data_IF_405972234613
#
_entry.id   IF_405972234613
#
_cell.length_a   1.000
_cell.length_b   1.000
_cell.length_c   1.000
_cell.angle_alpha   90.00
_cell.angle_beta   90.00
_cell.angle_gamma   90.00
#
_symmetry.space_group_name_H-M   'P 1'
#
loop_
_entity.id
_entity.type
_entity.pdbx_description
1 polymer ?
#
# COMPACT_ATOMS: atom_id res chain seq x y z
N UNK A 1 -17.75 -8.70 19.02
CA UNK A 1 -15.87 -8.68 18.06
C UNK A 1 -16.42 -8.16 16.99
N UNK A 2 -15.12 -7.37 15.88
CA UNK A 2 -15.34 -6.63 14.78
C UNK A 2 -15.39 -7.90 13.55
N UNK A 3 -15.73 -8.13 12.66
CA UNK A 3 -15.68 -8.89 11.33
C UNK A 3 -14.26 -9.22 11.52
N UNK A 4 -13.31 -8.09 11.43
CA UNK A 4 -11.92 -8.01 11.34
C UNK A 4 -11.45 -9.18 12.26
N UNK A 5 -11.91 -8.89 13.41
CA UNK A 5 -11.13 -10.15 14.81
C UNK A 5 -11.53 -10.80 14.57
N UNK A 6 -13.03 -11.53 14.15
CA UNK A 6 -13.67 -12.68 14.28
C UNK A 6 -12.84 -13.58 12.51
N UNK A 7 -12.26 -12.89 11.06
CA UNK A 7 -11.60 -13.59 10.14
C UNK A 7 -10.87 -13.64 10.90
N UNK A 8 -9.91 -12.79 11.98
CA UNK A 8 -8.30 -13.17 11.98
C UNK A 8 -8.26 -14.26 13.30
N UNK A 9 -9.45 -14.49 14.19
CA UNK A 9 -9.75 -15.89 14.50
C UNK A 9 -9.49 -17.07 13.58
N UNK A 10 -10.35 -16.94 12.45
CA UNK A 10 -10.13 -18.33 11.43
C UNK A 10 -8.64 -18.76 11.31
N UNK A 11 -8.27 -17.48 10.69
CA UNK A 11 -6.60 -17.78 9.96
C UNK A 11 -5.97 -17.78 11.38
N UNK A 12 -6.01 -17.54 12.48
CA UNK A 12 -5.30 -18.31 13.88
C UNK A 12 -5.93 -19.97 13.95
N UNK A 13 -6.77 -20.29 14.01
CA UNK A 13 -7.27 -21.70 14.06
C UNK A 13 -6.42 -22.46 13.29
N UNK A 14 -6.47 -21.95 11.58
CA UNK A 14 -5.38 -22.47 10.84
C UNK A 14 -4.37 -22.41 10.52
N UNK A 15 -3.43 -21.15 11.20
CA UNK A 15 -2.27 -21.19 11.07
C UNK A 15 -1.97 -20.70 12.22
N UNK A 16 -1.96 -21.62 13.29
CA UNK A 16 -1.67 -21.38 15.01
C UNK A 16 -0.55 -20.73 15.16
N UNK A 17 -0.18 -19.73 15.88
CA UNK A 17 1.25 -19.38 16.37
C UNK A 17 1.57 -20.53 17.44
N UNK A 18 2.45 -21.02 17.46
CA UNK A 18 3.00 -22.03 18.37
C UNK A 18 3.05 -21.88 19.87
N UNK A 19 2.53 -21.88 20.78
CA UNK A 19 2.39 -21.32 22.17
C UNK A 19 3.89 -21.31 22.51
N UNK A 20 4.78 -21.40 22.25
CA UNK A 20 6.13 -21.11 22.69
C UNK A 20 6.72 -19.95 21.84
N UNK A 21 6.37 -19.66 20.97
CA UNK A 21 6.94 -18.41 20.03
C UNK A 21 4.85 -16.94 19.78
N UNK A 22 4.40 -17.88 20.67
CA UNK A 22 3.19 -16.48 20.94
C UNK A 22 3.10 -15.13 21.74
N UNK A 23 2.92 -14.07 21.59
CA UNK A 23 2.30 -13.13 22.60
C UNK A 23 1.96 -13.46 24.13
N UNK A 24 2.09 -13.46 25.23
CA UNK A 24 1.44 -13.73 26.43
C UNK A 24 0.25 -12.58 26.50
N UNK A 25 0.16 -12.10 26.19
CA UNK A 25 -0.62 -10.71 26.42
C UNK A 25 -1.65 -10.72 24.36
N UNK A 26 -1.08 -10.67 23.71
CA UNK A 26 -1.74 -10.83 22.68
C UNK A 26 -1.74 -11.97 21.61
N UNK A 27 -2.75 -12.96 21.53
CA UNK A 27 -2.83 -14.18 20.78
C UNK A 27 -2.53 -14.47 19.26
N UNK A 28 -2.78 -13.04 18.51
CA UNK A 28 -2.62 -13.17 17.28
C UNK A 28 -1.34 -12.12 17.06
N UNK A 29 -0.18 -12.25 17.87
CA UNK A 29 1.30 -11.68 17.77
C UNK A 29 2.12 -12.87 18.49
N UNK A 30 3.36 -12.61 16.96
CA UNK A 30 4.66 -13.30 17.72
C UNK A 30 5.29 -12.45 18.68
N UNK A 31 5.81 -13.47 19.75
CA UNK A 31 6.47 -12.89 20.86
C UNK A 31 7.93 -11.81 19.88
N UNK A 32 8.59 -12.26 18.87
CA UNK A 32 9.27 -12.21 17.86
C UNK A 32 9.01 -11.96 16.37
N UNK A 33 8.79 -10.68 16.10
CA UNK A 33 7.91 -10.52 14.88
C UNK A 33 8.88 -11.38 13.73
N UNK A 34 10.28 -11.54 14.04
CA UNK A 34 11.19 -12.65 12.86
C UNK A 34 10.37 -13.59 12.61
N UNK A 35 9.34 -14.31 13.73
CA UNK A 35 9.12 -15.57 13.29
C UNK A 35 7.85 -15.40 12.68
N UNK A 36 7.37 -13.98 11.85
CA UNK A 36 6.40 -14.22 11.21
C UNK A 36 6.61 -14.14 9.64
N UNK A 37 8.18 -14.16 9.63
CA UNK A 37 9.19 -13.36 8.31
C UNK A 37 9.28 -15.18 7.50
N UNK A 38 9.19 -15.36 6.44
CA UNK A 38 10.05 -16.27 5.52
C UNK A 38 11.19 -16.13 6.04
N UNK A 39 12.08 -15.52 5.92
CA UNK A 39 13.06 -15.25 6.21
C UNK A 39 13.86 -14.40 6.40
N UNK A 40 15.08 -13.46 7.53
CA UNK A 40 14.95 -12.63 7.76
C UNK A 40 15.45 -11.51 7.01
N UNK A 41 15.19 -10.42 7.07
CA UNK A 41 15.26 -8.93 6.50
C UNK A 41 16.90 -8.77 6.46
N UNK A 42 17.41 -7.81 5.01
CA UNK A 42 18.56 -7.52 5.07
C UNK A 42 18.81 -6.58 6.02
N UNK A 43 19.67 -5.79 6.69
CA UNK A 43 20.40 -4.87 7.38
C UNK A 43 19.38 -3.33 6.65
N UNK A 44 19.82 -3.11 5.22
CA UNK A 44 19.21 -2.13 4.39
C UNK A 44 17.37 -2.25 4.64
N UNK A 45 16.37 -3.49 4.13
CA UNK A 45 15.43 -3.76 4.48
C UNK A 45 14.70 -3.20 5.60
N UNK A 46 15.74 -3.69 7.20
CA UNK A 46 15.24 -3.37 8.35
C UNK A 46 15.43 -1.57 8.48
N UNK A 47 16.49 -1.12 7.79
CA UNK A 47 16.18 0.52 7.65
C UNK A 47 15.82 1.30 6.88
N UNK A 48 14.64 0.89 5.97
CA UNK A 48 13.58 1.28 5.47
C UNK A 48 12.47 1.16 6.03
N UNK A 49 12.08 0.10 6.61
CA UNK A 49 10.95 -0.33 6.80
C UNK A 49 10.44 0.60 8.42
N UNK A 50 12.23 1.05 9.28
CA UNK A 50 12.22 2.22 10.12
C UNK A 50 12.35 3.73 9.44
N UNK A 51 12.06 4.16 8.51
CA UNK A 51 12.19 5.56 8.45
C UNK A 51 10.95 5.98 8.27
N UNK A 52 9.55 5.55 8.67
CA UNK A 52 8.38 6.09 9.28
C UNK A 52 8.45 6.31 11.02
N UNK A 53 8.17 5.76 12.00
CA UNK A 53 7.89 5.84 13.43
C UNK A 53 8.02 4.63 13.63
N UNK A 54 8.73 3.78 12.83
CA UNK A 54 9.79 2.49 13.39
C UNK A 54 8.65 1.15 13.70
N UNK A 55 7.31 1.57 14.38
CA UNK A 55 6.57 0.39 14.99
C UNK A 55 6.21 -0.66 14.15
N UNK A 56 6.69 -0.89 12.81
CA UNK A 56 6.47 -2.27 12.00
C UNK A 56 7.65 -3.11 12.24
N UNK A 57 8.51 -2.87 13.08
CA UNK A 57 9.72 -3.46 13.58
C UNK A 57 10.48 -3.77 15.27
N UNK A 58 9.62 -2.42 15.83
CA UNK A 58 9.94 -2.17 16.96
C UNK A 58 8.54 -1.82 18.22
N UNK A 59 8.95 -1.82 19.27
CA UNK A 59 7.55 -1.74 20.06
C UNK A 59 7.61 -0.41 19.82
N UNK A 60 6.16 -0.31 19.70
CA UNK A 60 5.59 1.42 20.36
C UNK A 60 4.68 1.85 21.59
N UNK A 61 4.69 2.96 22.33
CA UNK A 61 3.83 3.32 22.83
C UNK A 61 3.01 4.38 22.40
N UNK A 62 1.99 3.96 23.03
CA UNK A 62 0.79 5.08 23.13
C UNK A 62 0.24 5.36 24.44
N UNK A 63 -0.70 6.24 24.38
CA UNK A 63 -1.24 6.11 25.69
C UNK A 63 -2.94 7.35 25.56
N UNK A 64 -3.24 5.87 25.83
CA UNK A 64 -5.21 6.24 25.67
C UNK A 64 -5.30 6.46 27.59
N UNK A 65 -6.29 7.41 27.84
CA UNK A 65 -6.95 7.24 29.17
C UNK A 65 -6.05 7.75 30.15
N UNK A 66 -4.53 9.01 29.74
CA UNK A 66 -3.90 8.35 30.50
C UNK A 66 -3.24 7.73 31.14
N UNK A 67 -3.18 6.19 30.51
CA UNK A 67 -2.32 5.43 30.13
C UNK A 67 -1.11 4.95 29.53
N UNK A 68 -0.15 4.50 29.44
CA UNK A 68 0.76 4.08 28.73
C UNK A 68 0.57 2.66 28.44
N UNK A 69 0.15 2.43 27.13
CA UNK A 69 0.06 0.96 26.70
C UNK A 69 1.74 0.71 26.01
N UNK A 70 2.35 -0.52 26.24
CA UNK A 70 3.61 -1.02 25.40
C UNK A 70 3.30 -1.98 23.74
N UNK A 71 2.93 -1.52 22.65
CA UNK A 71 2.43 -2.06 21.40
C UNK A 71 3.50 -2.90 20.89
N UNK A 72 3.61 -4.35 20.80
CA UNK A 72 4.47 -5.11 19.85
C UNK A 72 4.43 -4.71 18.54
N UNK A 73 6.11 -5.03 17.95
CA UNK A 73 5.93 -4.58 16.39
C UNK A 73 4.83 -5.49 15.40
N UNK A 74 4.49 -4.40 14.63
CA UNK A 74 3.44 -4.46 13.76
C UNK A 74 3.81 -5.97 13.31
N UNK A 75 4.91 -5.78 12.20
CA UNK A 75 4.85 -7.17 11.55
C UNK A 75 4.94 -8.53 12.26
N UNK A 76 5.16 -8.39 13.64
CA UNK A 76 4.85 -9.40 15.04
C UNK A 76 2.61 -10.12 14.75
N UNK A 77 1.86 -9.42 13.72
CA UNK A 77 0.58 -9.87 13.73
C UNK A 77 0.15 -11.11 12.66
N UNK A 78 -0.51 -11.79 13.22
CA UNK A 78 -0.49 -12.87 11.97
C UNK A 78 -1.13 -12.28 10.76
N UNK A 79 -1.75 -11.04 10.80
CA UNK A 79 -2.16 -10.07 9.62
C UNK A 79 -2.35 -9.04 9.39
N UNK A 80 -0.43 -8.94 9.72
CA UNK A 80 0.05 -7.70 8.58
C UNK A 80 0.37 -7.23 7.73
N UNK A 81 -0.02 -6.28 7.04
CA UNK A 81 0.11 -5.85 5.79
C UNK A 81 1.87 -5.75 5.64
N UNK A 82 2.46 -5.23 6.29
CA UNK A 82 4.01 -5.05 6.25
C UNK A 82 4.30 -6.42 6.26
N UNK A 83 4.20 -7.23 7.29
CA UNK A 83 5.09 -8.90 7.29
C UNK A 83 4.64 -9.61 5.97
N UNK A 84 3.15 -9.29 5.51
CA UNK A 84 2.30 -10.12 4.15
C UNK A 84 3.52 -9.44 2.98
N UNK A 85 3.63 -8.05 3.13
CA UNK A 85 4.39 -7.62 1.95
C UNK A 85 5.88 -8.07 1.54
N UNK A 86 7.02 -7.85 2.62
CA UNK A 86 8.05 -8.78 2.87
C UNK A 86 7.83 -10.03 2.40
N UNK A 87 6.94 -10.43 3.03
CA UNK A 87 6.79 -11.96 2.73
C UNK A 87 7.13 -12.54 1.28
N UNK A 88 5.74 -11.94 0.36
CA UNK A 88 5.96 -11.93 -0.97
C UNK A 88 7.07 -11.27 -1.45
N UNK A 89 7.69 -10.45 -1.42
CA UNK A 89 8.66 -9.97 -1.96
C UNK A 89 10.20 -9.91 -1.52
N UNK A 90 10.38 -10.07 -0.37
CA UNK A 90 11.91 -10.67 0.01
C UNK A 90 12.47 -9.53 0.41
N UNK A 91 13.79 -9.59 -0.02
CA UNK A 91 14.80 -8.76 1.01
C UNK A 91 14.66 -7.11 -0.38
N UNK A 92 16.02 -8.27 -1.69
CA UNK A 92 16.74 -6.70 -2.74
C UNK A 92 15.92 -6.99 -4.08
N UNK A 93 15.24 -8.42 -4.53
CA UNK A 93 14.76 -7.86 -5.57
C UNK A 93 13.79 -8.80 -6.19
N UNK A 94 12.89 -9.19 -6.77
CA UNK A 94 11.78 -10.15 -7.10
C UNK A 94 11.75 -10.09 -8.77
N UNK A 95 11.80 -11.18 -9.25
CA UNK A 95 10.88 -11.75 -10.49
C UNK A 95 9.55 -12.17 -10.91
N UNK A 96 8.78 -10.81 -11.80
CA UNK A 96 7.33 -11.11 -12.26
C UNK A 96 7.69 -12.19 -13.13
N UNK A 97 6.67 -13.36 -13.18
CA UNK A 97 6.50 -13.58 -14.45
C UNK A 97 5.72 -13.26 -15.87
N UNK A 98 5.70 -13.94 -16.57
CA UNK A 98 5.22 -13.29 -18.29
C UNK A 98 3.52 -13.43 -17.98
N UNK A 99 3.03 -14.47 -17.45
CA UNK A 99 1.72 -14.89 -17.33
C UNK A 99 0.68 -14.11 -16.57
N UNK A 100 1.16 -12.80 -16.07
CA UNK A 100 0.45 -12.29 -15.17
C UNK A 100 -0.22 -10.68 -15.84
N UNK A 101 -0.70 -9.95 -15.01
CA UNK A 101 -1.06 -8.74 -15.04
C UNK A 101 -0.47 -7.51 -15.46
N UNK A 102 1.00 -7.60 -14.52
CA UNK A 102 2.07 -7.13 -14.16
C UNK A 102 3.25 -7.04 -15.09
N UNK A 103 4.17 -6.11 -15.44
CA UNK A 103 4.72 -6.47 -16.47
C UNK A 103 6.11 -8.20 -16.00
N UNK A 104 6.48 -8.55 -16.85
CA UNK A 104 7.30 -9.11 -16.59
C UNK A 104 8.95 -8.45 -16.33
N UNK A 105 9.53 -9.21 -15.65
CA UNK A 105 10.80 -8.60 -15.36
C UNK A 105 11.68 -8.66 -13.94
N UNK A 106 12.95 -8.83 -13.82
CA UNK A 106 13.28 -8.54 -12.10
C UNK A 106 13.24 -7.16 -11.63
N UNK A 107 12.94 -6.65 -11.15
CA UNK A 107 12.41 -5.61 -10.14
C UNK A 107 13.26 -5.68 -8.47
N UNK A 108 14.22 -4.25 -8.51
CA UNK A 108 14.68 -4.16 -7.60
C UNK A 108 13.89 -4.13 -6.28
N UNK A 109 13.66 -4.73 -4.97
CA UNK A 109 13.03 -3.79 -4.19
C UNK A 109 13.20 -2.50 -3.12
N UNK A 110 12.24 -1.77 -3.26
CA UNK A 110 11.94 -1.03 -1.47
C UNK A 110 11.44 -0.74 -0.80
N UNK A 111 11.30 -0.46 0.36
CA UNK A 111 9.73 -0.55 1.29
C UNK A 111 9.64 0.75 1.72
N UNK A 112 8.35 1.02 1.93
CA UNK A 112 8.11 1.80 3.36
C UNK A 112 8.53 3.66 2.22
N UNK A 113 8.66 3.20 1.07
CA UNK A 113 8.81 4.67 0.01
C UNK A 113 8.44 6.21 0.42
N UNK A 114 8.76 6.99 0.91
CA UNK A 114 8.26 8.29 1.21
C UNK A 114 8.07 9.03 -0.40
N UNK A 115 6.87 9.55 -0.67
CA UNK A 115 6.74 10.19 -1.54
C UNK A 115 6.23 11.72 -1.82
N UNK A 116 6.34 12.41 -1.58
CA UNK A 116 5.86 14.41 -1.27
C UNK A 116 4.70 14.08 -2.28
N UNK A 117 3.68 14.02 -1.73
CA UNK A 117 1.95 14.89 -2.68
C UNK A 117 2.26 16.09 -2.99
N UNK A 118 2.98 16.82 -1.96
CA UNK A 118 2.28 17.98 -2.12
C UNK A 118 4.35 19.05 -2.23
N UNK A 119 4.37 20.28 -2.32
CA UNK A 119 5.66 20.83 -2.38
C UNK A 119 6.60 21.17 -1.25
N UNK A 120 5.32 20.59 0.07
CA UNK A 120 5.94 20.80 1.02
C UNK A 120 4.74 19.86 2.01
N UNK A 121 5.35 19.46 3.36
CA UNK A 121 4.28 18.74 3.93
C UNK A 121 4.71 17.53 4.89
N UNK A 122 4.60 17.55 6.13
CA UNK A 122 4.74 16.64 7.31
C UNK A 122 4.30 15.21 6.89
N UNK A 123 3.32 14.64 5.59
CA UNK A 123 2.70 13.74 5.26
C UNK A 123 3.04 13.28 4.42
N UNK A 124 4.40 12.48 3.62
CA UNK A 124 4.28 11.91 2.38
C UNK A 124 3.34 10.94 2.33
N UNK A 125 3.13 10.54 1.33
CA UNK A 125 2.31 9.04 0.57
C UNK A 125 3.58 7.67 0.95
N UNK A 126 3.76 7.14 2.12
CA UNK A 126 4.26 6.26 2.13
C UNK A 126 3.52 4.83 1.08
N UNK A 127 4.95 4.18 0.15
CA UNK A 127 3.89 3.43 -0.53
C UNK A 127 4.77 1.60 0.49
N UNK A 128 3.75 1.04 0.43
CA UNK A 128 4.26 -0.01 1.09
C UNK A 128 5.20 -0.64 0.67
N UNK A 129 5.38 -1.55 -0.82
CA UNK A 129 6.86 -1.55 -1.85
C UNK A 129 6.71 -0.93 -2.86
N UNK A 130 8.07 -0.64 -3.74
CA UNK A 130 8.07 0.36 -4.70
C UNK A 130 9.16 -0.86 -5.36
N UNK A 131 8.55 -1.31 -6.94
CA UNK A 131 9.52 -2.16 -7.43
C UNK A 131 10.23 -1.37 -8.94
N UNK A 132 11.39 -1.19 -9.07
CA UNK A 132 11.60 -0.61 -10.22
C UNK A 132 12.82 -1.79 -10.78
N UNK A 133 12.49 -1.53 -12.43
CA UNK A 133 13.10 -2.33 -13.34
C UNK A 133 13.39 -0.85 -14.62
N UNK A 134 14.92 -0.95 -14.46
CA UNK A 134 15.67 0.09 -15.09
C UNK A 134 15.91 -0.35 -16.31
N UNK A 135 15.51 -2.23 -16.97
CA UNK A 135 15.78 -2.36 -17.71
C UNK A 135 14.84 -2.12 -19.32
N UNK A 136 13.47 -2.84 -18.15
CA UNK A 136 11.98 -2.86 -18.79
C UNK A 136 11.80 -1.38 -19.07
N UNK A 137 11.94 -0.57 -17.90
CA UNK A 137 11.25 0.90 -17.36
C UNK A 137 10.27 0.78 -17.00
N UNK A 138 9.97 0.11 -15.70
CA UNK A 138 9.11 0.45 -15.20
C UNK A 138 8.98 0.01 -13.52
N UNK A 139 8.18 1.24 -13.23
CA UNK A 139 7.89 1.45 -11.31
C UNK A 139 6.75 0.49 -10.99
N UNK A 140 6.55 0.41 -10.26
CA UNK A 140 5.33 -0.58 -9.67
C UNK A 140 5.58 -0.43 -8.38
N UNK A 141 3.88 0.51 -7.79
CA UNK A 141 3.93 1.25 -6.71
C UNK A 141 2.75 0.29 -5.99
N UNK A 142 2.91 -0.17 -4.16
CA UNK A 142 2.47 -1.58 -4.05
C UNK A 142 1.34 -0.86 -2.73
N UNK A 143 0.01 -0.73 -2.70
CA UNK A 143 -0.65 -0.87 -1.39
C UNK A 143 -0.93 -2.05 -0.93
N UNK A 144 -0.67 -2.49 0.50
CA UNK A 144 -0.69 -3.74 0.58
C UNK A 144 -1.37 -3.72 1.68
N UNK A 145 -3.24 -4.68 1.78
CA UNK A 145 -3.55 -4.55 2.76
C UNK A 145 -4.48 -5.86 2.89
N UNK A 146 -3.63 -6.44 4.38
CA UNK A 146 -3.88 -7.55 5.14
C UNK A 146 -5.85 -7.80 5.19
N UNK A 147 -6.04 -7.45 6.32
CA UNK A 147 -7.62 -7.35 6.86
C UNK A 147 -7.85 -5.44 7.42
N UNK A 148 -6.99 -5.25 7.19
CA UNK A 148 -7.34 -3.45 7.38
C UNK A 148 -8.47 -3.16 6.45
N UNK A 149 -8.75 -3.58 5.55
CA UNK A 149 -9.73 -3.23 4.44
C UNK A 149 -11.19 -3.64 4.71
N UNK A 150 -11.23 -4.22 6.19
CA UNK A 150 -12.68 -4.67 6.81
C UNK A 150 -13.00 -3.46 7.71
N UNK A 151 -11.88 -3.11 7.56
CA UNK A 151 -12.16 -1.37 8.81
C UNK A 151 -12.75 -0.50 8.47
N UNK A 152 -13.41 0.16 8.43
CA UNK A 152 -14.30 1.80 7.70
C UNK A 152 -13.26 2.17 6.82
N UNK A 153 -13.47 2.84 5.99
CA UNK A 153 -12.55 3.93 5.30
C UNK A 153 -12.39 5.01 5.33
N UNK A 154 -11.37 5.82 5.22
CA UNK A 154 -11.27 7.37 5.57
C UNK A 154 -11.85 7.63 4.58
N UNK A 155 -12.98 8.75 4.17
CA UNK A 155 -13.45 9.14 3.92
C UNK A 155 -12.46 10.42 2.87
N UNK A 156 -12.32 11.05 1.77
CA UNK A 156 -11.46 11.38 1.10
C UNK A 156 -11.09 12.97 1.86
N UNK A 157 -9.76 13.15 2.10
CA UNK A 157 -9.80 14.32 3.53
C UNK A 157 -10.15 15.55 3.04
N UNK A 158 -10.57 16.74 3.04
CA UNK A 158 -10.72 17.88 3.17
C UNK A 158 -9.81 19.16 2.80
N UNK A 159 -8.64 18.87 3.20
CA UNK A 159 -7.57 19.29 2.75
C UNK A 159 -6.94 19.22 0.84
N UNK A 160 -7.32 18.11 0.36
CA UNK A 160 -7.15 17.56 -1.02
C UNK A 160 -8.38 18.91 -1.74
N UNK A 161 -9.17 19.28 -1.31
CA UNK A 161 -9.57 20.79 -1.91
C UNK A 161 -9.18 22.12 -1.52
N UNK A 162 -8.20 22.23 -0.76
CA UNK A 162 -7.60 23.60 -0.14
C UNK A 162 -6.38 23.69 -0.78
N UNK A 163 -6.16 24.69 -1.84
CA UNK A 163 -4.90 25.25 -2.69
C UNK A 163 -4.01 25.32 -1.02
N UNK A 164 -3.80 25.83 -0.39
CA UNK A 164 -2.67 25.90 0.68
C UNK A 164 -2.52 24.13 0.94
N UNK A 165 -2.98 23.45 0.80
CA UNK A 165 -2.51 21.89 1.10
C UNK A 165 -1.20 21.91 -0.08
N UNK A 166 -1.37 22.35 -1.28
CA UNK A 166 -0.41 22.33 -2.55
C UNK A 166 0.63 23.19 -2.25
N UNK A 167 0.17 24.51 -1.71
CA UNK A 167 0.74 25.38 -1.82
C UNK A 167 0.49 26.16 -0.53
N UNK A 168 1.36 26.73 0.22
CA UNK A 168 1.53 27.18 1.09
C UNK A 168 2.54 28.15 1.28
N UNK A 169 2.14 29.61 1.64
CA UNK A 169 2.68 30.92 1.25
C UNK A 169 3.92 31.20 2.73
N UNK A 170 3.55 30.68 3.63
CA UNK A 170 4.52 30.57 4.65
C UNK A 170 5.94 29.89 5.08
N UNK A 171 5.90 29.13 4.09
CA UNK A 171 7.55 28.49 4.42
C UNK A 171 8.00 28.68 2.97
N UNK A 172 9.45 28.91 2.81
CA UNK A 172 10.36 29.07 1.70
C UNK A 172 10.24 28.09 0.23
N UNK A 173 9.52 27.10 0.87
CA UNK A 173 9.73 25.72 -0.61
C UNK A 173 8.87 26.39 -2.11
N UNK A 174 9.09 25.74 -2.50
CA UNK A 174 8.41 26.68 -4.22
C UNK A 174 7.56 25.75 -4.18
N UNK A 175 6.11 26.48 -4.30
CA UNK A 175 5.32 25.61 -4.52
C UNK A 175 5.41 24.62 -6.34
N UNK A 176 4.29 23.90 -6.21
CA UNK A 176 4.25 23.28 -7.55
C UNK A 176 3.15 24.19 -8.42
N UNK A 177 3.41 24.13 -9.70
CA UNK A 177 2.30 25.11 -10.74
C UNK A 177 0.86 24.85 -10.72
N UNK A 178 0.81 26.28 -10.75
CA UNK A 178 -1.01 26.27 -10.27
C UNK A 178 -1.86 25.22 -11.30
N UNK A 179 -0.86 24.83 -12.40
CA UNK A 179 -2.11 23.97 -13.32
C UNK A 179 -2.10 22.75 -12.50
N UNK A 180 -1.13 22.16 -11.71
CA UNK A 180 -1.19 21.14 -10.76
C UNK A 180 -1.98 21.13 -10.01
N UNK A 181 -2.05 22.45 -9.33
CA UNK A 181 -3.13 22.22 -8.24
C UNK A 181 -4.25 22.18 -9.15
N UNK A 182 -4.78 22.79 -9.74
CA UNK A 182 -5.95 22.97 -10.32
C UNK A 182 -6.50 21.38 -10.67
N UNK A 183 -5.61 20.35 -11.57
CA UNK A 183 -5.58 19.17 -11.88
C UNK A 183 -5.97 18.53 -10.80
N UNK A 184 -5.33 18.33 -9.21
CA UNK A 184 -5.50 17.84 -8.75
C UNK A 184 -6.54 17.80 -7.63
N UNK A 185 -7.18 19.15 -7.76
CA UNK A 185 -8.54 19.79 -6.93
C UNK A 185 -9.44 19.41 -7.63
N UNK A 186 -9.57 19.21 -9.36
CA UNK A 186 -10.34 18.55 -10.02
C UNK A 186 -10.76 17.07 -9.98
N UNK A 187 -9.69 16.38 -9.70
CA UNK A 187 -9.33 14.95 -9.47
C UNK A 187 -10.43 14.49 -8.27
N UNK A 188 -9.95 15.28 -6.69
CA UNK A 188 -10.76 14.68 -5.69
C UNK A 188 -12.09 15.25 -6.15
N UNK A 189 -12.54 16.34 -6.25
CA UNK A 189 -13.83 17.22 -6.47
C UNK A 189 -14.88 15.43 -7.03
N UNK A 190 -14.17 15.13 -8.52
CA UNK A 190 -14.84 14.06 -8.72
C UNK A 190 -14.49 12.74 -8.07
N UNK A 191 -14.00 12.81 -7.11
CA UNK A 191 -13.69 11.52 -6.35
C UNK A 191 -14.85 11.38 -5.14
N UNK A 192 -14.96 12.95 -4.57
CA UNK A 192 -15.88 12.85 -3.90
C UNK A 192 -17.25 12.92 -3.74
N UNK A 193 -17.74 12.57 -4.80
CA UNK A 193 -19.37 12.48 -5.66
C UNK A 193 -19.63 10.81 -5.78
N UNK A 194 -18.33 10.24 -5.29
CA UNK A 194 -18.49 8.93 -5.08
C UNK A 194 -17.84 8.59 -3.64
N UNK A 195 -18.98 7.88 -3.51
CA UNK A 195 -19.02 7.00 -2.10
C UNK A 195 -18.32 5.95 -1.85
N UNK A 196 -17.38 5.75 -1.13
CA UNK A 196 -16.55 4.37 -0.85
C UNK A 196 -17.09 4.04 0.68
N UNK A 197 -17.00 2.81 0.83
CA UNK A 197 -17.33 2.45 2.36
C UNK A 197 -16.15 0.90 3.01
N UNK A 198 -15.68 0.56 1.87
CA UNK A 198 -15.09 -0.71 1.81
C UNK A 198 -13.77 -0.06 1.64
N UNK A 199 -13.55 0.46 0.10
CA UNK A 199 -12.21 0.69 -0.59
C UNK A 199 -11.42 1.89 -0.11
N UNK A 200 -10.25 1.98 0.59
CA UNK A 200 -9.28 3.39 1.02
C UNK A 200 -8.91 3.80 -0.26
N UNK A 201 -10.08 4.92 -0.68
CA UNK A 201 -9.81 5.64 -1.94
C UNK A 201 -9.17 6.79 -1.69
N UNK A 202 -9.15 7.48 -0.43
CA UNK A 202 -8.36 8.56 0.44
C UNK A 202 -6.57 7.72 -0.24
N UNK A 203 -6.47 6.39 0.19
CA UNK A 203 -4.85 6.29 0.41
C UNK A 203 -4.44 6.01 -1.29
N UNK A 204 -5.28 5.76 -1.97
CA UNK A 204 -5.12 5.24 -3.71
C UNK A 204 -5.01 6.71 -3.99
N UNK A 205 -5.65 8.07 -3.82
CA UNK A 205 -5.69 9.03 -4.64
C UNK A 205 -4.17 9.70 -4.08
N UNK A 206 -4.24 9.41 -2.65
CA UNK A 206 -2.43 9.96 -2.28
C UNK A 206 -1.75 9.55 -2.89
N UNK A 207 -1.64 8.12 -3.18
CA UNK A 207 -0.25 7.42 -4.19
C UNK A 207 -0.17 7.84 -5.45
N UNK A 208 -1.58 8.53 -5.81
CA UNK A 208 -1.86 8.58 -7.39
C UNK A 208 -1.18 10.01 -7.84
N UNK A 209 -1.06 10.96 -6.60
CA UNK A 209 -0.87 12.27 -6.67
C UNK A 209 1.00 12.19 -6.05
N UNK A 210 1.19 11.55 -5.44
CA UNK A 210 2.83 11.27 -5.31
C UNK A 210 3.22 10.69 -6.74
N UNK A 211 2.87 9.66 -7.31
CA UNK A 211 3.27 8.98 -8.09
C UNK A 211 3.49 10.35 -9.21
N UNK A 212 2.43 10.88 -10.15
CA UNK A 212 2.15 11.87 -10.54
C UNK A 212 3.22 12.86 -10.31
N UNK A 213 3.43 13.58 -9.02
CA UNK A 213 4.33 14.53 -8.59
C UNK A 213 5.87 14.27 -9.07
N UNK A 214 6.37 12.55 -8.96
CA UNK A 214 7.98 12.19 -9.09
C UNK A 214 7.73 11.82 -10.76
N UNK A 215 6.79 11.08 -11.44
CA UNK A 215 6.74 10.88 -12.82
C UNK A 215 7.07 12.34 -14.31
N UNK A 216 6.50 13.75 -13.33
CA UNK A 216 5.95 14.33 -14.28
C UNK A 216 7.01 15.40 -14.74
N UNK A 217 7.30 16.09 -15.84
CA UNK A 217 8.12 16.74 -16.32
C UNK A 217 7.75 18.06 -15.62
N UNK A 218 6.15 17.95 -15.59
CA UNK A 218 5.82 19.57 -14.93
C UNK A 218 5.82 20.35 -13.94
N UNK A 219 6.36 19.20 -12.65
CA UNK A 219 6.61 19.24 -11.42
C UNK A 219 7.83 18.79 -10.92
N UNK A 220 8.92 18.42 -11.95
CA UNK A 220 9.94 18.37 -12.19
C UNK A 220 10.92 19.36 -11.09
N UNK A 221 10.81 20.26 -11.49
CA UNK A 221 12.07 21.55 -11.36
C UNK A 221 11.18 22.09 -9.50
N UNK A 222 9.99 22.11 -9.24
CA UNK A 222 9.60 22.12 -8.28
C UNK A 222 9.94 21.13 -6.82
N UNK A 223 9.57 19.86 -8.04
CA UNK A 223 10.02 18.51 -6.79
C UNK A 223 10.97 18.12 -6.80
N UNK A 224 12.30 18.83 -7.13
CA UNK A 224 14.20 19.00 -7.41
C UNK A 224 14.59 19.86 -6.30
N UNK A 225 13.76 21.10 -5.94
CA UNK A 225 14.40 22.05 -4.87
C UNK A 225 13.81 21.48 -3.24
N UNK A 226 12.81 20.53 -3.77
CA UNK A 226 12.29 20.05 -1.89
C UNK A 226 12.75 18.72 -1.67
N UNK A 227 12.75 17.81 -2.80
CA UNK A 227 13.31 16.27 -2.71
C UNK A 227 14.44 16.17 -3.76
N UNK A 228 15.50 16.71 -3.87
CA UNK A 228 16.27 16.54 -4.60
C UNK A 228 17.10 15.42 -5.59
N UNK A 229 17.42 15.06 -6.39
CA UNK A 229 17.58 14.08 -7.23
C UNK A 229 16.57 12.68 -7.04
N UNK A 230 15.44 12.78 -6.75
CA UNK A 230 14.86 11.65 -6.02
C UNK A 230 13.21 11.67 -7.59
N UNK A 231 13.25 12.57 -8.20
CA UNK A 231 12.83 12.62 -9.96
C UNK A 231 12.94 11.35 -10.09
N UNK A 232 11.48 10.93 -11.28
CA UNK A 232 11.46 9.74 -11.61
C UNK A 232 11.09 10.44 -13.20
N UNK A 233 11.00 11.02 -13.62
CA UNK A 233 10.60 11.86 -14.75
C UNK A 233 11.81 11.47 -15.80
N UNK A 234 10.85 10.73 -16.67
CA UNK A 234 11.57 10.45 -17.81
C UNK A 234 12.64 8.98 -17.57
N UNK A 235 12.37 8.56 -16.24
CA UNK A 235 13.06 7.20 -16.17
C UNK A 235 12.36 5.81 -16.22
N UNK A 236 11.00 5.94 -16.67
CA UNK A 236 10.21 4.67 -16.53
C UNK A 236 9.16 5.05 -17.91
N UNK A 237 9.36 3.92 -18.49
CA UNK A 237 7.63 3.69 -19.73
C UNK A 237 6.26 3.55 -19.14
N UNK A 238 5.83 2.84 -17.72
CA UNK A 238 5.11 2.72 -17.35
C UNK A 238 4.95 2.61 -15.51
N UNK A 239 4.19 3.37 -15.17
CA UNK A 239 3.90 3.66 -13.95
C UNK A 239 2.93 3.07 -13.21
N UNK A 240 2.76 1.99 -12.54
CA UNK A 240 1.71 1.17 -12.32
C UNK A 240 1.60 1.04 -10.96
N UNK A 241 0.14 1.66 -9.89
CA UNK A 241 -0.46 1.57 -8.81
C UNK A 241 -0.98 0.59 -8.41
N UNK A 242 -0.57 -0.47 -7.64
CA UNK A 242 -1.13 -1.65 -7.39
C UNK A 242 -2.09 -1.64 -6.07
N UNK A 243 -3.27 -1.77 -5.72
CA UNK A 243 -3.94 -2.23 -4.48
C UNK A 243 -3.98 -3.79 -4.30
N UNK A 244 -2.80 -4.28 -3.38
CA UNK A 244 -2.99 -5.72 -2.87
C UNK A 244 -3.74 -6.12 -1.92
N UNK A 245 -4.97 -6.70 -1.67
CA UNK A 245 -5.42 -7.07 -0.80
C UNK A 245 -5.26 -8.64 -0.24
N UNK A 246 -5.50 -9.05 0.86
CA UNK A 246 -5.45 -10.16 1.62
C UNK A 246 -7.57 -10.80 1.72
N UNK A 247 -7.52 -11.50 1.01
CA UNK A 247 -8.64 -12.34 0.18
C UNK A 247 -8.41 -13.48 1.26
N UNK A 248 -9.06 -13.93 2.25
CA UNK A 248 -9.03 -14.92 3.07
C UNK A 248 -10.86 -16.09 2.58
N UNK A 249 -10.39 -17.07 1.82
CA UNK A 249 -10.70 -17.88 1.92
C UNK A 249 -11.82 -18.20 2.81
N UNK A 250 -13.43 -17.78 1.80
CA UNK A 250 -14.85 -17.55 2.48
C UNK A 250 -15.04 -19.11 2.84
N UNK A 251 -14.70 -20.19 2.81
CA UNK A 251 -14.85 -21.54 2.71
C UNK A 251 -14.25 -22.03 4.04
N UNK A 252 -13.14 -21.32 4.63
CA UNK A 252 -12.57 -21.43 6.08
C UNK A 252 -13.37 -20.85 7.20
N UNK A 253 -14.09 -19.93 7.05
CA UNK A 253 -14.94 -19.31 7.92
C UNK A 253 -16.19 -20.44 8.65
N UNK A 254 -15.98 -21.20 9.70
CA UNK A 254 -16.78 -21.98 10.14
C UNK A 254 -18.40 -21.39 10.32
N UNK A 255 -18.39 -19.93 10.68
CA UNK A 255 -19.65 -19.60 10.95
C UNK A 255 -20.18 -18.90 10.09
N UNK A 256 -21.48 -19.26 9.44
CA UNK A 256 -22.53 -18.85 8.41
C UNK A 256 -22.71 -17.83 7.98
N UNK A 257 -23.31 -17.00 9.51
CA UNK A 257 -23.50 -15.21 9.36
C UNK A 257 -21.96 -14.51 9.15
N UNK A 258 -20.74 -14.91 10.21
CA UNK A 258 -19.46 -14.63 9.64
C UNK A 258 -18.88 -14.56 8.06
N UNK A 259 -19.44 -15.93 7.75
CA UNK A 259 -18.93 -16.44 6.35
C UNK A 259 -20.11 -14.84 4.87
N UNK A 260 -21.45 -14.62 5.18
CA UNK A 260 -21.85 -14.25 4.70
C UNK A 260 -21.27 -12.89 4.56
N UNK A 261 -21.08 -12.24 5.87
CA UNK A 261 -21.09 -10.72 6.07
C UNK A 261 -19.31 -10.27 5.22
N UNK A 262 -18.98 -11.90 5.55
CA UNK A 262 -17.38 -11.03 4.87
C UNK A 262 -17.03 -11.41 3.44
N UNK A 263 -18.40 -12.73 2.37
CA UNK A 263 -18.39 -12.48 1.34
C UNK A 263 -19.13 -11.06 0.34
N UNK A 264 -19.91 -10.34 1.36
CA UNK A 264 -20.73 -9.50 1.10
C UNK A 264 -19.78 -8.15 1.00
N UNK A 265 -18.69 -8.44 2.30
CA UNK A 265 -17.48 -6.77 2.37
C UNK A 265 -16.75 -7.13 1.49
N UNK A 266 -16.23 -8.27 1.11
CA UNK A 266 -15.23 -8.43 0.08
C UNK A 266 -16.01 -8.01 -1.46
N UNK A 267 -17.26 -8.41 -1.89
CA UNK A 267 -17.91 -8.11 -3.08
C UNK A 267 -17.91 -6.76 -3.09
N UNK A 268 -18.78 -5.95 -2.14
CA UNK A 268 -18.05 -4.56 -2.11
C UNK A 268 -17.17 -3.93 -2.24
N UNK A 269 -16.08 -4.39 -1.42
CA UNK A 269 -14.42 -3.79 -1.58
C UNK A 269 -13.73 -3.73 -3.12
N UNK A 270 -14.08 -5.11 -3.74
CA UNK A 270 -13.74 -5.17 -5.40
C UNK A 270 -14.66 -4.18 -6.31
N UNK A 271 -15.73 -4.11 -5.64
CA UNK A 271 -16.91 -3.39 -6.74
C UNK A 271 -16.19 -2.29 -6.63
N UNK A 272 -16.08 -1.21 -5.65
CA UNK A 272 -15.61 -0.04 -4.67
C UNK A 272 -14.02 0.13 -5.50
N UNK A 273 -13.22 -1.09 -5.25
CA UNK A 273 -11.99 -0.52 -6.35
C UNK A 273 -12.27 -0.52 -7.76
N UNK A 274 -13.22 -0.95 -8.36
CA UNK A 274 -12.96 -1.30 -9.84
C UNK A 274 -13.76 0.34 -10.41
N UNK A 275 -14.77 0.98 -9.12
CA UNK A 275 -15.41 2.30 -9.34
C UNK A 275 -14.52 3.12 -9.40
N UNK A 276 -13.25 3.19 -8.05
CA UNK A 276 -12.35 3.63 -8.05
C UNK A 276 -11.49 4.20 -9.77
N UNK A 277 -11.18 2.88 -10.19
CA UNK A 277 -10.19 2.52 -11.30
C UNK A 277 -10.75 3.63 -12.62
N UNK A 278 -12.32 3.19 -12.67
CA UNK A 278 -13.17 3.96 -13.34
C UNK A 278 -13.27 5.14 -13.55
N UNK A 279 -13.31 5.62 -12.34
CA UNK A 279 -13.38 7.01 -12.07
C UNK A 279 -12.12 7.65 -12.09
N UNK A 280 -10.98 7.13 -11.97
CA UNK A 280 -9.60 7.79 -12.72
C UNK A 280 -9.38 7.94 -14.00
N UNK A 281 -10.01 6.82 -14.67
CA UNK A 281 -9.85 6.92 -16.37
C UNK A 281 -10.63 8.03 -16.79
N UNK A 282 -12.41 8.51 -16.04
CA UNK A 282 -12.91 9.59 -16.40
C UNK A 282 -12.15 10.56 -15.80
N UNK A 283 -11.50 10.65 -14.85
CA UNK A 283 -10.84 12.46 -14.99
C UNK A 283 -9.34 11.96 -15.92
N UNK A 284 -9.19 11.42 -16.97
CA UNK A 284 -8.55 11.59 -17.84
C UNK A 284 -6.66 11.20 -17.55
N UNK A 285 -7.01 10.54 -16.47
CA UNK A 285 -5.10 10.58 -16.09
C UNK A 285 -4.40 9.84 -16.71
N UNK A 286 -4.67 8.77 -17.25
CA UNK A 286 -3.94 8.07 -18.54
C UNK A 286 -3.68 9.12 -19.30
N UNK A 287 -4.56 10.07 -19.91
CA UNK A 287 -3.57 11.20 -21.09
C UNK A 287 -3.07 12.12 -20.43
N UNK A 288 -3.12 12.39 -18.79
CA UNK A 288 -2.30 13.63 -18.31
C UNK A 288 -1.29 12.62 -18.00
N UNK A 289 -0.59 11.25 -17.90
CA UNK A 289 0.33 10.61 -17.54
C UNK A 289 1.46 10.86 -19.11
N UNK A 290 0.75 10.68 -20.13
CA UNK A 290 1.00 10.26 -21.36
C UNK A 290 1.90 11.82 -21.89
N UNK A 291 0.86 12.51 -21.77
CA UNK A 291 1.42 14.03 -21.77
C UNK A 291 2.08 15.11 -21.20
N UNK A 292 2.52 14.38 -20.13
CA UNK A 292 2.93 15.29 -18.79
C UNK A 292 4.13 14.51 -18.47
N UNK A 293 4.07 12.62 -18.41
CA UNK A 293 5.30 11.90 -17.81
C UNK A 293 5.98 11.75 -18.89
N UNK A 294 5.44 11.74 -20.23
CA UNK A 294 6.00 10.64 -21.80
C UNK A 294 6.00 9.27 -20.98
N UNK A 295 4.69 8.75 -20.52
CA UNK A 295 4.69 7.48 -19.98
C UNK A 295 3.41 6.71 -19.57
N UNK A 296 3.49 5.58 -19.70
CA UNK A 296 2.00 4.80 -19.47
C UNK A 296 1.41 5.20 -17.88
N UNK A 297 0.32 5.31 -17.53
CA UNK A 297 -0.24 4.60 -16.12
C UNK A 297 -1.47 3.40 -16.03
N UNK A 298 -0.88 2.61 -15.07
CA UNK A 298 -2.25 1.79 -14.64
C UNK A 298 -2.35 1.86 -13.71
N UNK A 299 -3.71 1.66 -12.85
CA UNK A 299 -4.40 1.19 -11.46
C UNK A 299 -4.87 -0.10 -11.28
N UNK A 300 -4.57 -0.91 -10.35
CA UNK A 300 -4.66 -2.39 -10.47
C UNK A 300 -5.37 -2.77 -9.27
N UNK A 301 -6.19 -3.30 -9.06
CA UNK A 301 -6.35 -4.48 -7.51
C UNK A 301 -6.69 -5.48 -8.13
N UNK A 302 -5.95 -6.19 -6.91
CA UNK A 302 -5.54 -7.90 -7.29
C UNK A 302 -5.74 -8.30 -5.79
N UNK A 303 -5.28 -9.72 -5.44
CA UNK A 303 -5.51 -10.18 -4.38
C UNK A 303 -4.04 -10.72 -3.93
N UNK A 304 -3.63 -10.87 -2.91
CA UNK A 304 -2.61 -11.09 -2.06
C UNK A 304 -1.86 -13.13 -2.80
N UNK A 305 -3.23 -13.35 -3.39
CA UNK A 305 -2.91 -14.63 -4.37
C UNK A 305 -2.69 -14.32 -5.58
N UNK A 306 -2.98 -13.48 -6.47
CA UNK A 306 -3.05 -12.85 -7.72
C UNK A 306 -1.51 -12.38 -7.95
N UNK A 307 -1.24 -11.96 -6.70
CA UNK A 307 0.19 -11.44 -6.45
C UNK A 307 1.36 -12.67 -6.79
N UNK A 308 0.64 -13.72 -5.61
CA UNK A 308 1.84 -14.61 -5.37
C UNK A 308 2.17 -15.13 -6.38
N UNK A 309 0.41 -15.65 -6.73
CA UNK A 309 1.03 -16.53 -8.48
C UNK A 309 1.72 -16.16 -9.56
N UNK A 310 1.70 -14.54 -9.86
CA UNK A 310 2.71 -13.96 -10.59
C UNK A 310 4.46 -13.78 -10.33
N UNK A 311 4.44 -14.41 -9.20
CA UNK A 311 5.91 -14.21 -8.88
C UNK A 311 6.71 -15.02 -8.59
N UNK A 312 7.99 -15.02 -9.20
CA UNK A 312 8.71 -16.23 -9.77
C UNK A 312 9.40 -16.35 -8.36
N UNK A 313 8.70 -17.40 -7.38
CA UNK A 313 9.18 -17.18 -6.05
C UNK A 313 9.20 -19.35 -6.16
N UNK A 314 10.44 -19.69 -5.10
CA UNK A 314 10.90 -21.35 -4.58
C UNK A 314 9.50 -22.08 -3.90
N UNK A 315 9.08 -23.59 -3.96
CA UNK A 315 8.08 -23.84 -3.92
C UNK A 315 7.99 -23.92 -2.23
N UNK A 316 8.85 -23.68 -1.60
CA UNK A 316 8.65 -24.03 0.23
C UNK A 316 8.26 -22.66 -0.08
N UNK A 317 8.88 -21.34 -0.11
CA UNK A 317 8.17 -20.15 -0.12
C UNK A 317 6.77 -20.21 -0.20
N UNK A 318 6.80 -20.82 -1.76
CA UNK A 318 4.86 -20.37 -1.93
C UNK A 318 4.18 -21.42 -1.13
N UNK A 319 4.45 -22.38 -0.34
CA UNK A 319 4.07 -23.07 0.33
C UNK A 319 3.94 -22.15 2.12
N UNK A 320 4.92 -21.65 2.21
CA UNK A 320 4.63 -20.35 3.33
C UNK A 320 3.60 -19.25 3.13
N UNK A 321 3.61 -18.55 1.95
CA UNK A 321 2.40 -17.91 1.65
C UNK A 321 1.37 -18.51 1.26
N UNK A 322 1.35 -19.55 1.16
CA UNK A 322 -0.34 -20.11 1.54
C UNK A 322 -1.37 -19.62 2.64
N UNK A 323 -0.55 -19.78 3.89
CA UNK A 323 -1.07 -18.98 5.21
C UNK A 323 -2.21 -17.43 5.11
N UNK A 324 -1.53 -16.73 3.65
CA UNK A 324 -2.37 -15.70 3.88
C UNK A 324 -3.77 -15.68 3.03
N UNK A 325 -3.81 -16.90 2.19
CA UNK A 325 -4.66 -17.34 1.03
C UNK A 325 -5.45 -18.39 0.88
N UNK A 326 -4.75 -19.51 1.66
CA UNK A 326 -5.38 -20.52 1.57
C UNK A 326 -6.04 -21.68 2.74
#
# INVERSE_FOLDING_TARGET
MSLREKITQSILQRHPIPTSLQNSHRPFYYKDYRNNLFCPMSSQTIAEYNRGDGSETKESTITKFGRTYTLPPKMGSIVSSSAMTFNLFGNDSVSILPEGILPQGTYTVEYEKQLLTRAYGNMPANVDAFLSDSVNRNALFFEMKNLEWLESPKALGKSYFIERYYFTPDRAAVPFPKDAFEMFSNWAHVLQDVSFRRYDASQMFKHTLAMYNYASFVTRSALEKVDPGRTMAGKYDWYILTNVVNEFPAAFIDDEDTRWEYQSALSEERYEAQLFIDTMHRCEIPAIFDNNCNAGIKIIYMSAKELAESLDIPVDHQEYLKRYYS
#
